data_IF_740279075892
#
_entry.id   IF_740279075892
#
_cell.length_a   1.000
_cell.length_b   1.000
_cell.length_c   1.000
_cell.angle_alpha   90.00
_cell.angle_beta   90.00
_cell.angle_gamma   90.00
#
_symmetry.space_group_name_H-M   'P 1'
#
loop_
_entity.id
_entity.type
_entity.pdbx_description
1 polymer ?
#
# COMPACT_ATOMS: atom_id res chain seq x y z
N UNK A 1 -23.84 24.34 -49.23
CA UNK A 1 -22.84 24.77 -48.52
C UNK A 1 -21.45 25.15 -49.00
N UNK A 2 -20.83 26.23 -48.90
CA UNK A 2 -19.85 26.51 -49.47
C UNK A 2 -18.71 25.68 -49.18
N UNK A 3 -17.71 25.52 -50.10
CA UNK A 3 -16.64 24.52 -49.63
C UNK A 3 -15.62 24.91 -48.21
N UNK A 4 -15.40 25.73 -47.45
CA UNK A 4 -14.89 26.55 -46.36
C UNK A 4 -15.92 26.27 -45.41
N UNK A 5 -16.98 25.92 -45.43
CA UNK A 5 -17.80 25.48 -44.08
C UNK A 5 -17.77 24.17 -44.09
N UNK A 6 -17.31 23.53 -45.32
CA UNK A 6 -17.21 21.69 -44.98
C UNK A 6 -16.14 22.00 -44.27
N UNK A 7 -14.90 22.52 -44.76
CA UNK A 7 -13.27 22.01 -44.46
C UNK A 7 -13.36 22.49 -42.69
N UNK A 8 -14.18 23.73 -42.32
CA UNK A 8 -14.26 24.01 -40.71
C UNK A 8 -14.81 23.05 -40.19
N UNK A 9 -16.34 22.73 -40.66
CA UNK A 9 -16.82 21.08 -39.93
C UNK A 9 -15.95 20.10 -39.77
N UNK A 10 -15.30 19.58 -40.89
CA UNK A 10 -14.57 18.62 -40.80
C UNK A 10 -12.75 18.45 -40.16
N UNK A 11 -12.63 19.93 -39.64
CA UNK A 11 -11.78 20.02 -38.66
C UNK A 11 -12.42 20.24 -37.32
N UNK A 12 -13.46 20.78 -36.98
CA UNK A 12 -14.17 20.69 -35.88
C UNK A 12 -13.92 19.49 -35.59
N UNK A 13 -14.86 18.23 -36.42
CA UNK A 13 -15.42 16.87 -36.10
C UNK A 13 -13.64 16.15 -35.72
N UNK A 14 -12.77 16.64 -36.35
CA UNK A 14 -11.58 16.35 -36.18
C UNK A 14 -10.93 16.26 -34.57
N UNK A 15 -10.78 17.83 -34.18
CA UNK A 15 -10.54 18.83 -33.13
C UNK A 15 -11.46 17.45 -31.77
N UNK A 16 -12.61 17.91 -32.00
CA UNK A 16 -13.25 16.52 -30.79
C UNK A 16 -13.06 15.16 -30.93
N UNK A 17 -12.89 14.57 -32.34
CA UNK A 17 -12.12 13.23 -32.13
C UNK A 17 -11.33 12.81 -31.53
N UNK A 18 -10.28 14.03 -31.72
CA UNK A 18 -9.27 13.90 -31.30
C UNK A 18 -8.76 13.94 -29.58
N UNK A 19 -9.82 14.85 -28.83
CA UNK A 19 -9.91 15.41 -27.44
C UNK A 19 -10.50 13.95 -27.09
N UNK A 20 -11.56 13.23 -27.27
CA UNK A 20 -12.14 11.95 -27.00
C UNK A 20 -11.35 10.87 -26.88
N UNK A 21 -10.36 10.67 -28.41
CA UNK A 21 -9.24 9.55 -27.75
C UNK A 21 -8.28 9.63 -26.69
N UNK A 22 -7.82 11.27 -26.51
CA UNK A 22 -7.14 11.50 -25.49
C UNK A 22 -7.97 11.51 -24.52
N UNK A 23 -9.07 11.35 -24.06
CA UNK A 23 -9.91 10.96 -22.80
C UNK A 23 -9.89 9.78 -22.57
N UNK A 24 -10.14 8.59 -23.95
CA UNK A 24 -9.82 7.33 -23.79
C UNK A 24 -8.75 6.58 -23.61
N UNK A 25 -7.37 7.42 -24.43
CA UNK A 25 -6.41 6.74 -23.57
C UNK A 25 -5.79 7.39 -22.40
N UNK A 26 -6.02 8.61 -21.58
CA UNK A 26 -6.43 8.47 -20.39
C UNK A 26 -6.84 7.67 -19.27
N UNK A 27 -7.72 7.48 -20.09
CA UNK A 27 -8.85 6.42 -18.89
C UNK A 27 -8.07 5.15 -18.94
N UNK A 28 -7.66 4.32 -20.22
CA UNK A 28 -7.18 3.46 -20.10
C UNK A 28 -5.37 3.23 -19.64
N UNK A 29 -4.94 4.47 -19.61
CA UNK A 29 -3.64 4.52 -18.81
C UNK A 29 -3.87 4.78 -17.27
N UNK A 30 -4.75 5.17 -16.73
CA UNK A 30 -5.38 5.25 -14.87
C UNK A 30 -5.89 4.17 -14.69
N UNK A 31 -6.29 2.89 -15.59
CA UNK A 31 -6.82 1.54 -15.37
C UNK A 31 -5.64 0.68 -15.53
N UNK A 32 -4.70 1.22 -15.93
CA UNK A 32 -3.92 -0.06 -16.47
C UNK A 32 -2.73 0.66 -14.94
N UNK A 33 -2.42 1.68 -15.01
CA UNK A 33 -1.65 1.96 -13.15
C UNK A 33 -2.28 1.36 -12.12
N UNK A 34 -3.73 1.91 -11.83
CA UNK A 34 -4.50 1.29 -10.69
C UNK A 34 -4.33 -1.00 -10.62
N UNK A 35 -3.96 -1.34 -11.61
CA UNK A 35 -3.67 -2.65 -11.57
C UNK A 35 -2.28 -3.17 -11.51
N UNK A 36 -1.73 -2.23 -12.08
CA UNK A 36 0.03 -2.25 -11.51
C UNK A 36 0.18 -2.51 -10.33
N UNK A 37 -0.34 -1.16 -9.80
CA UNK A 37 -0.50 -0.60 -8.15
C UNK A 37 -0.98 -1.96 -7.33
N UNK A 38 -2.07 -2.52 -7.65
CA UNK A 38 -2.82 -3.66 -6.68
C UNK A 38 -1.67 -4.68 -7.09
N UNK A 39 -0.72 -4.89 -8.26
CA UNK A 39 0.12 -6.15 -8.50
C UNK A 39 0.88 -5.68 -7.51
N UNK A 40 1.67 -4.32 -7.29
CA UNK A 40 3.00 -4.05 -6.80
C UNK A 40 2.61 -4.03 -5.11
N UNK A 41 1.62 -3.58 -4.30
CA UNK A 41 0.66 -4.11 -2.98
C UNK A 41 1.29 -6.07 -2.84
N UNK A 42 0.43 -6.71 -3.40
CA UNK A 42 0.20 -8.05 -3.61
C UNK A 42 1.90 -8.69 -3.69
N UNK A 43 2.42 -7.92 -4.56
CA UNK A 43 4.23 -8.61 -4.68
C UNK A 43 4.86 -8.61 -3.26
N UNK A 44 4.42 -7.27 -3.13
CA UNK A 44 5.60 -6.60 -1.10
C UNK A 44 4.69 -7.58 -0.36
N UNK A 45 4.01 -8.21 -0.53
CA UNK A 45 3.00 -9.18 0.59
C UNK A 45 4.18 -10.52 0.30
N UNK A 46 4.08 -10.71 -0.56
CA UNK A 46 4.00 -12.03 -1.25
C UNK A 46 5.76 -12.51 -0.96
N UNK A 47 6.29 -11.65 -1.17
CA UNK A 47 7.95 -11.46 -0.88
C UNK A 47 8.43 -11.17 0.40
N UNK A 48 7.66 -10.40 1.81
CA UNK A 48 7.62 -10.93 3.00
C UNK A 48 7.11 -11.80 3.43
N UNK A 49 6.27 -12.63 2.90
CA UNK A 49 6.17 -14.37 3.65
C UNK A 49 6.97 -15.38 2.65
N UNK A 50 7.49 -15.12 1.55
CA UNK A 50 8.47 -15.82 1.14
C UNK A 50 10.20 -16.05 2.13
N UNK A 51 10.21 -14.93 2.54
CA UNK A 51 11.46 -14.31 3.42
C UNK A 51 11.09 -14.95 4.70
N UNK A 52 10.22 -14.67 5.16
CA UNK A 52 10.11 -15.71 6.34
C UNK A 52 9.75 -16.98 6.38
N UNK A 53 9.41 -17.49 5.37
CA UNK A 53 8.89 -18.69 4.76
C UNK A 53 10.45 -19.88 5.10
N UNK A 54 11.14 -18.70 4.27
CA UNK A 54 12.72 -19.37 3.96
C UNK A 54 13.54 -19.42 5.04
N UNK A 55 13.55 -18.71 5.84
CA UNK A 55 14.44 -18.88 7.32
C UNK A 55 13.49 -19.09 8.28
N UNK A 56 14.81 -20.33 9.10
CA UNK A 56 13.68 -20.61 10.16
C UNK A 56 14.00 -19.96 11.49
N UNK A 57 14.99 -19.36 11.42
CA UNK A 57 15.07 -18.21 12.60
C UNK A 57 13.91 -17.03 12.07
N UNK A 58 13.45 -16.83 10.93
CA UNK A 58 12.37 -15.30 10.78
C UNK A 58 11.36 -16.03 10.95
N UNK A 59 11.03 -17.69 10.74
CA UNK A 59 10.16 -18.12 10.91
C UNK A 59 9.83 -18.53 12.46
N UNK A 60 10.55 -18.89 13.34
CA UNK A 60 10.16 -18.98 14.63
C UNK A 60 10.11 -17.42 15.45
N UNK A 61 10.65 -16.53 14.92
CA UNK A 61 10.36 -15.45 15.35
C UNK A 61 9.20 -14.63 15.02
N UNK A 62 8.86 -14.95 13.71
CA UNK A 62 7.91 -14.43 13.59
C UNK A 62 6.40 -15.19 13.84
N UNK A 63 6.73 -16.98 14.50
CA UNK A 63 5.24 -17.46 14.65
C UNK A 63 5.73 -16.50 16.91
N UNK A 64 6.71 -16.58 17.01
CA UNK A 64 6.62 -15.94 18.57
C UNK A 64 5.98 -14.46 18.73
N UNK A 65 6.02 -14.01 17.46
CA UNK A 65 5.77 -12.29 17.89
C UNK A 65 4.07 -12.44 17.59
N UNK A 66 3.38 -12.80 16.58
CA UNK A 66 1.95 -13.24 15.87
C UNK A 66 1.22 -14.53 16.92
N UNK A 67 1.99 -15.36 17.22
CA UNK A 67 1.15 -16.72 17.58
C UNK A 67 1.24 -16.78 19.45
N UNK A 68 2.60 -16.33 20.16
CA UNK A 68 2.98 -16.29 21.45
C UNK A 68 2.49 -14.78 21.97
N UNK A 69 3.19 -13.89 21.23
CA UNK A 69 2.41 -12.67 21.19
C UNK A 69 3.94 -11.85 22.63
N UNK A 70 4.75 -12.60 21.92
CA UNK A 70 6.26 -11.95 22.84
C UNK A 70 5.89 -10.47 23.31
N UNK A 71 6.68 -9.95 24.02
CA UNK A 71 7.74 -8.61 24.34
C UNK A 71 8.74 -8.49 23.46
N UNK A 72 9.19 -7.40 23.38
CA UNK A 72 10.34 -6.83 22.90
C UNK A 72 11.67 -7.33 23.38
N UNK A 73 11.61 -7.00 24.53
CA UNK A 73 12.48 -7.14 25.81
C UNK A 73 12.70 -9.05 25.95
N UNK A 74 11.63 -9.77 25.42
CA UNK A 74 11.96 -10.90 25.37
C UNK A 74 12.83 -11.66 24.42
N UNK A 75 13.25 -11.30 23.27
CA UNK A 75 14.59 -11.05 22.45
C UNK A 75 15.76 -10.44 22.82
N UNK A 76 16.65 -11.50 22.40
CA UNK A 76 18.28 -10.99 22.02
C UNK A 76 18.39 -9.53 20.95
N UNK A 77 19.03 -8.48 20.97
CA UNK A 77 18.80 -6.88 20.23
C UNK A 77 19.20 -7.71 18.84
N UNK A 78 19.74 -8.79 18.42
CA UNK A 78 19.66 -8.78 16.89
C UNK A 78 17.93 -9.71 16.35
N UNK A 79 17.43 -10.35 17.02
CA UNK A 79 16.28 -10.83 17.21
C UNK A 79 15.30 -9.44 16.97
N UNK A 80 15.40 -8.90 18.27
CA UNK A 80 14.69 -6.88 18.29
C UNK A 80 15.17 -6.79 16.92
N UNK A 81 15.96 -6.29 16.54
CA UNK A 81 16.09 -5.64 15.19
C UNK A 81 15.44 -6.15 14.02
N UNK A 82 15.80 -7.62 13.83
CA UNK A 82 14.94 -8.21 12.55
C UNK A 82 13.86 -8.04 12.94
N UNK A 83 12.58 -8.10 13.79
CA UNK A 83 11.38 -8.07 14.06
C UNK A 83 11.11 -7.13 14.13
N UNK A 84 11.48 -5.57 14.34
CA UNK A 84 11.38 -4.38 14.06
C UNK A 84 11.80 -3.90 12.85
N UNK A 85 12.37 -4.57 11.91
CA UNK A 85 12.43 -4.08 10.66
C UNK A 85 11.38 -4.73 9.90
N UNK A 86 10.98 -5.80 10.12
CA UNK A 86 9.94 -6.73 9.92
C UNK A 86 8.64 -5.77 9.79
N UNK A 87 8.57 -5.29 10.92
CA UNK A 87 7.12 -3.86 11.50
C UNK A 87 7.20 -2.82 10.78
N UNK A 88 8.75 -2.38 10.52
CA UNK A 88 8.59 -1.16 10.14
C UNK A 88 8.29 -1.20 8.37
N UNK A 89 8.47 -2.57 7.94
CA UNK A 89 8.29 -2.89 6.16
C UNK A 89 6.76 -2.62 6.29
N UNK A 90 6.07 -3.42 7.08
CA UNK A 90 4.79 -3.41 7.15
C UNK A 90 3.72 -2.05 7.12
N UNK A 91 4.71 -1.31 8.40
CA UNK A 91 4.13 0.13 8.26
C UNK A 91 4.01 0.90 7.27
N UNK A 92 5.37 0.57 6.59
CA UNK A 92 5.50 1.52 5.39
C UNK A 92 4.61 1.17 4.06
N UNK A 93 4.56 -0.47 4.46
CA UNK A 93 2.89 -1.02 3.18
C UNK A 93 1.94 -0.49 3.57
N UNK A 94 1.62 -0.72 4.85
CA UNK A 94 0.23 0.55 5.09
C UNK A 94 -0.08 1.86 4.51
N UNK A 95 0.98 3.05 5.06
CA UNK A 95 1.45 3.79 4.48
C UNK A 95 1.35 3.87 3.39
N UNK A 96 1.52 3.34 2.33
CA UNK A 96 1.48 3.32 0.79
C UNK A 96 0.24 2.82 0.70
N UNK A 97 -0.31 1.82 0.98
CA UNK A 97 -2.07 1.81 0.74
C UNK A 97 -2.56 2.79 1.11
N UNK A 98 -2.36 3.77 2.15
CA UNK A 98 -3.41 4.55 2.55
C UNK A 98 -3.17 6.04 1.73
N UNK A 99 -2.17 6.28 1.37
CA UNK A 99 -1.79 7.05 0.10
C UNK A 99 -2.11 7.03 -1.51
N UNK A 100 -2.39 5.85 -1.48
CA UNK A 100 -2.99 5.63 -2.81
C UNK A 100 -4.36 5.36 -3.04
N UNK A 101 -4.91 4.64 -1.55
CA UNK A 101 -6.33 5.00 -1.51
C UNK A 101 -6.78 6.60 -0.95
N UNK A 102 -5.70 7.09 -0.66
CA UNK A 102 -6.45 8.73 -0.69
C UNK A 102 -6.14 9.46 -1.78
N UNK A 103 -5.32 8.92 -2.51
CA UNK A 103 -5.06 9.82 -4.29
C UNK A 103 -6.40 9.18 -5.14
N UNK A 104 -6.95 8.41 -4.81
CA UNK A 104 -8.12 7.72 -5.18
C UNK A 104 -7.76 6.68 -6.69
N UNK A 105 -6.65 6.00 -6.27
CA UNK A 105 -5.97 5.05 -7.22
C UNK A 105 -6.37 3.68 -6.84
N UNK A 106 -6.07 3.52 -5.45
CA UNK A 106 -7.13 2.14 -4.41
C UNK A 106 -8.52 2.59 -3.81
N UNK A 107 -8.86 1.42 -4.04
CA UNK A 107 -10.48 1.84 -3.42
C UNK A 107 -10.00 1.36 -2.04
N UNK A 108 -11.31 1.42 -1.45
CA UNK A 108 -11.49 1.33 0.00
C UNK A 108 -11.08 -0.77 0.58
N UNK A 109 -11.41 -0.86 -0.57
CA UNK A 109 -11.28 -2.87 -0.16
C UNK A 109 -10.06 -3.11 -0.10
N UNK A 110 -8.55 -2.27 -0.38
CA UNK A 110 -7.34 -1.99 -0.47
C UNK A 110 -6.85 -2.34 1.32
N UNK A 111 -7.42 -1.59 2.00
CA UNK A 111 -7.39 -1.21 3.06
C UNK A 111 -8.35 -2.07 3.98
N UNK A 112 -9.07 -3.06 3.75
CA UNK A 112 -9.72 -3.93 4.39
C UNK A 112 -9.00 -5.35 4.30
N UNK A 113 -7.63 -5.22 3.12
CA UNK A 113 -7.86 -6.77 2.88
C UNK A 113 -5.92 -6.23 3.52
N UNK A 114 -5.65 -5.37 4.16
CA UNK A 114 -4.37 -5.12 5.02
C UNK A 114 -4.13 -5.78 6.38
N UNK A 115 -5.32 -6.49 6.41
CA UNK A 115 -5.27 -7.54 8.01
C UNK A 115 -4.66 -6.87 9.46
N UNK A 116 -5.26 -6.88 9.98
CA UNK A 116 -4.86 -5.45 11.38
C UNK A 116 -4.52 -6.56 12.56
N UNK A 117 -4.66 -7.60 12.67
CA UNK A 117 -4.13 -8.54 13.71
C UNK A 117 -3.17 -8.41 14.09
N UNK A 118 -1.81 -8.46 13.02
CA UNK A 118 -0.28 -8.64 13.33
C UNK A 118 -0.24 -7.08 14.04
N UNK A 119 -0.50 -6.02 13.74
CA UNK A 119 -0.29 -5.04 13.89
C UNK A 119 -0.72 -4.96 15.48
N UNK A 120 -1.72 -5.29 16.10
CA UNK A 120 -2.30 -5.31 17.23
C UNK A 120 -1.81 -5.84 18.08
N UNK A 121 -0.64 -6.78 18.11
CA UNK A 121 0.14 -8.14 18.75
C UNK A 121 1.15 -6.91 20.12
N UNK A 122 1.92 -7.25 20.67
CA UNK A 122 2.47 -6.17 21.82
C UNK A 122 3.95 -6.25 21.05
N UNK A 123 4.36 -6.72 20.28
CA UNK A 123 5.88 -6.43 19.84
C UNK A 123 5.43 -5.37 18.98
N UNK A 124 4.51 -5.70 17.97
CA UNK A 124 4.17 -4.91 16.85
C UNK A 124 3.69 -3.18 17.43
N UNK A 125 3.14 -3.29 18.86
CA UNK A 125 2.66 -1.87 19.31
C UNK A 125 3.92 -0.94 19.73
N UNK A 126 4.62 -1.71 20.28
CA UNK A 126 6.35 -1.78 20.35
C UNK A 126 6.92 -0.73 19.95
N UNK A 127 7.02 -1.71 18.27
CA UNK A 127 7.89 -1.30 17.61
C UNK A 127 7.14 -0.15 16.81
N UNK A 128 6.03 0.27 16.76
CA UNK A 128 5.55 1.67 16.15
C UNK A 128 5.48 2.73 17.14
N UNK A 129 6.07 2.49 18.74
CA UNK A 129 6.00 3.85 19.24
C UNK A 129 7.37 3.96 19.52
N UNK A 130 8.37 3.46 18.75
CA UNK A 130 9.54 3.49 18.10
C UNK A 130 9.60 4.52 16.96
N UNK A 131 8.94 3.80 15.83
CA UNK A 131 9.35 4.40 14.66
C UNK A 131 7.91 5.40 13.83
N UNK A 132 6.93 5.55 14.94
CA UNK A 132 6.07 6.20 14.69
C UNK A 132 6.24 8.22 13.93
N UNK A 133 7.08 8.60 14.94
CA UNK A 133 7.54 9.50 14.67
C UNK A 133 8.47 10.12 13.06
N UNK A 134 8.50 8.93 12.34
CA UNK A 134 9.31 9.37 11.05
C UNK A 134 8.11 8.97 9.80
N UNK A 135 7.11 9.10 10.71
CA UNK A 135 5.73 9.19 9.60
C UNK A 135 4.83 10.74 9.37
N UNK A 136 4.20 10.37 8.20
CA UNK A 136 2.82 11.69 8.42
C UNK A 136 2.04 11.98 8.95
N UNK A 137 1.97 13.02 9.67
CA UNK A 137 0.70 12.89 11.19
C UNK A 137 -0.48 12.39 10.79
N UNK A 138 -0.84 12.66 9.35
CA UNK A 138 -2.33 12.13 9.30
C UNK A 138 -2.62 10.66 8.48
N UNK A 139 -1.52 10.08 8.68
CA UNK A 139 -0.91 8.38 8.39
C UNK A 139 -1.14 8.02 10.07
N UNK A 140 -0.67 8.53 11.09
CA UNK A 140 -0.49 8.04 11.96
C UNK A 140 -1.72 7.68 12.95
N UNK A 141 -2.50 9.26 12.81
CA UNK A 141 -3.59 9.23 13.41
C UNK A 141 -5.09 8.00 12.27
N UNK A 142 -4.54 7.82 11.12
CA UNK A 142 -5.57 7.03 10.57
C UNK A 142 -4.53 5.64 10.88
N UNK A 143 -3.44 5.30 11.20
CA UNK A 143 -3.32 3.90 11.38
C UNK A 143 -3.79 3.25 12.91
N UNK A 144 -3.29 4.73 13.53
CA UNK A 144 -4.04 4.08 15.57
C UNK A 144 -5.20 3.98 15.16
N UNK A 145 -6.15 4.92 14.81
CA UNK A 145 -7.55 4.21 14.40
C UNK A 145 -8.00 3.31 13.54
N UNK A 146 -7.10 3.08 12.92
CA UNK A 146 -7.44 1.76 12.03
C UNK A 146 -6.84 0.44 12.41
N UNK A 147 -6.12 0.54 13.34
CA UNK A 147 -5.66 -0.96 14.31
C UNK A 147 -6.40 -0.76 15.03
N UNK A 148 -6.76 0.06 16.53
CA UNK A 148 -7.45 -0.14 17.56
C UNK A 148 -9.18 -0.45 17.12
N UNK A 149 -9.39 -0.49 15.84
CA UNK A 149 -11.20 -0.60 15.40
C UNK A 149 -11.30 -2.03 16.24
#
# INVERSE_FOLDING_TARGET
>A
MSKRASIEIFGLISVIGSLIFVGVEISQNTQAVRGATHQAVSDQASELYLELASDERLSRLAYQMLIENINRNELNTTDQMSLDFIQLMGFRRVENIYLQYKNGILTKDALDRIGMDSYRKTFSRESWEMFKTGFDPHFIIFFENFRDK
#
